data_IF_379681386084
#
_entry.id   IF_379681386084
#
_cell.length_a   1.000
_cell.length_b   1.000
_cell.length_c   1.000
_cell.angle_alpha   90.00
_cell.angle_beta   90.00
_cell.angle_gamma   90.00
#
_symmetry.space_group_name_H-M   'P 1'
#
loop_
_entity.id
_entity.type
_entity.pdbx_description
1 polymer ?
#
# COMPACT_ATOMS: atom_id res chain seq x y z
N UNK A 1 15.78 -30.13 -5.91
CA UNK A 1 15.94 -29.17 -7.16
C UNK A 1 15.44 -27.98 -6.96
N UNK A 2 15.40 -26.93 -5.89
CA UNK A 2 15.09 -25.59 -5.83
C UNK A 2 15.50 -24.52 -6.71
N UNK A 3 15.01 -24.52 -7.83
CA UNK A 3 14.69 -23.57 -9.06
C UNK A 3 14.35 -22.43 -8.19
N UNK A 4 15.56 -21.31 -7.61
CA UNK A 4 15.00 -19.96 -7.16
C UNK A 4 14.49 -19.48 -8.71
N UNK A 5 12.99 -19.13 -8.92
CA UNK A 5 12.42 -18.46 -10.30
C UNK A 5 13.04 -17.28 -10.06
N UNK A 6 14.33 -16.71 -11.05
CA UNK A 6 14.35 -15.39 -10.90
C UNK A 6 13.05 -13.97 -10.99
N UNK A 7 12.25 -14.20 -10.34
CA UNK A 7 11.56 -13.20 -10.82
C UNK A 7 11.72 -11.51 -10.72
N UNK A 8 11.66 -11.51 -12.06
CA UNK A 8 12.31 -9.95 -12.37
C UNK A 8 11.11 -8.97 -12.22
N UNK A 9 11.26 -7.77 -11.61
CA UNK A 9 10.18 -7.04 -11.74
C UNK A 9 10.88 -5.89 -12.61
N UNK A 10 10.07 -5.01 -13.12
CA UNK A 10 10.40 -3.77 -14.26
C UNK A 10 10.19 -2.17 -13.86
N UNK A 11 11.25 -1.80 -13.38
CA UNK A 11 10.58 -0.50 -13.18
C UNK A 11 9.96 0.57 -14.25
N UNK A 12 8.72 1.38 -14.02
CA UNK A 12 8.07 2.60 -15.33
C UNK A 12 8.17 3.28 -14.24
N UNK A 13 8.25 4.35 -15.28
CA UNK A 13 8.57 6.29 -14.75
C UNK A 13 7.24 7.16 -15.67
N UNK A 14 6.35 7.36 -14.77
CA UNK A 14 5.64 8.33 -15.40
C UNK A 14 6.21 10.01 -15.16
N UNK A 15 5.80 10.45 -15.41
CA UNK A 15 6.14 12.11 -15.18
C UNK A 15 4.50 12.81 -15.25
N UNK A 16 4.19 13.54 -14.37
CA UNK A 16 2.94 14.22 -14.20
C UNK A 16 3.01 15.88 -13.83
N UNK A 17 2.52 16.79 -14.62
CA UNK A 17 2.63 18.41 -13.70
C UNK A 17 1.30 18.38 -13.00
N UNK A 18 1.88 18.94 -11.90
CA UNK A 18 0.66 19.88 -11.14
C UNK A 18 0.61 20.92 -10.50
N UNK A 19 0.53 21.90 -10.66
CA UNK A 19 0.64 23.07 -10.37
C UNK A 19 0.74 23.39 -8.75
N UNK A 20 -0.72 22.76 -8.21
CA UNK A 20 -0.53 22.43 -6.60
C UNK A 20 0.70 21.77 -5.53
N UNK A 21 1.58 21.33 -6.48
CA UNK A 21 2.78 20.54 -5.66
C UNK A 21 3.72 21.81 -5.86
N UNK A 22 4.26 22.20 -4.43
CA UNK A 22 5.18 23.57 -4.78
C UNK A 22 6.51 22.99 -4.51
N UNK A 23 6.82 21.94 -5.05
CA UNK A 23 8.27 21.33 -5.32
C UNK A 23 8.13 20.21 -6.55
N UNK A 24 9.37 19.59 -6.77
CA UNK A 24 9.49 18.03 -7.33
C UNK A 24 9.25 17.62 -6.44
N UNK A 25 8.53 16.14 -6.70
CA UNK A 25 8.20 15.08 -5.52
C UNK A 25 8.56 13.53 -6.56
N UNK A 26 8.98 12.91 -5.58
CA UNK A 26 9.43 11.79 -6.54
C UNK A 26 8.74 11.01 -5.90
N UNK A 27 8.08 10.07 -6.51
CA UNK A 27 6.82 8.99 -5.81
C UNK A 27 7.29 7.70 -6.28
N UNK A 28 8.04 6.73 -5.15
CA UNK A 28 7.49 4.47 -5.68
C UNK A 28 6.33 4.90 -4.89
N UNK A 29 5.54 3.33 -5.90
CA UNK A 29 4.41 3.27 -5.79
C UNK A 29 4.72 1.02 -5.84
N UNK A 30 4.34 0.71 -5.07
CA UNK A 30 4.36 -0.71 -4.85
C UNK A 30 2.83 -1.14 -4.75
N UNK A 31 2.75 -2.14 -5.80
CA UNK A 31 0.64 -2.51 -5.02
C UNK A 31 1.19 -4.03 -5.45
N UNK A 32 0.12 -5.05 -4.98
CA UNK A 32 -0.11 -6.54 -5.43
C UNK A 32 1.57 -7.31 -4.96
N UNK A 33 2.19 -6.92 -3.91
CA UNK A 33 3.35 -8.12 -3.72
C UNK A 33 3.08 -9.05 -3.26
N UNK A 34 1.70 -9.30 -2.47
CA UNK A 34 1.00 -10.47 -2.73
C UNK A 34 2.37 -11.54 -1.92
N UNK A 35 2.95 -11.26 -1.10
CA UNK A 35 3.98 -11.54 -0.37
C UNK A 35 5.44 -12.02 -1.79
N UNK A 36 5.44 -11.84 -2.31
CA UNK A 36 6.03 -12.04 -3.46
C UNK A 36 7.63 -11.45 -2.97
N UNK A 37 9.13 -12.12 -3.28
CA UNK A 37 9.91 -12.14 -2.30
C UNK A 37 11.28 -11.69 -3.70
N UNK A 38 12.01 -10.26 -3.99
CA UNK A 38 12.89 -10.52 -5.19
C UNK A 38 14.46 -9.91 -4.56
N UNK A 39 15.20 -11.73 -4.75
CA UNK A 39 16.53 -11.37 -4.06
C UNK A 39 16.04 -12.26 -2.32
N UNK A 40 17.29 -11.62 -1.74
CA UNK A 40 17.44 -12.18 -0.23
C UNK A 40 16.15 -11.41 0.66
N UNK A 41 15.32 -11.76 1.18
CA UNK A 41 14.66 -10.67 2.06
C UNK A 41 13.97 -9.70 1.25
N UNK A 42 13.81 -9.07 0.23
CA UNK A 42 13.65 -8.29 -1.07
C UNK A 42 14.49 -7.50 -0.95
N UNK A 43 15.76 -7.97 -1.04
CA UNK A 43 16.93 -6.88 -1.08
C UNK A 43 17.20 -6.31 -2.73
N UNK A 44 16.86 -6.99 -3.99
CA UNK A 44 17.12 -7.05 -4.58
C UNK A 44 15.49 -5.17 -5.08
N UNK A 45 14.52 -5.59 -4.45
CA UNK A 45 13.31 -4.60 -4.82
C UNK A 45 13.94 -3.43 -3.69
N UNK A 46 14.31 -3.77 -2.52
CA UNK A 46 14.90 -2.36 -1.71
C UNK A 46 15.93 -1.77 -2.76
N UNK A 47 16.65 -2.41 -2.83
CA UNK A 47 18.08 -1.52 -3.44
C UNK A 47 17.33 -0.80 -4.56
N UNK A 48 16.65 -1.35 -5.79
CA UNK A 48 15.67 -0.57 -6.68
C UNK A 48 15.06 0.27 -6.10
N UNK A 49 14.66 0.45 -5.24
CA UNK A 49 13.55 1.74 -4.66
C UNK A 49 14.64 2.87 -3.89
N UNK A 50 15.52 2.37 -3.27
CA UNK A 50 16.69 2.92 -2.66
C UNK A 50 17.37 4.02 -3.75
N UNK A 51 17.33 3.20 -5.11
CA UNK A 51 18.70 3.59 -6.50
C UNK A 51 17.71 4.93 -7.37
N UNK A 52 16.05 4.90 -6.93
CA UNK A 52 15.29 6.15 -7.06
C UNK A 52 14.90 6.71 -6.56
N UNK A 53 15.57 7.05 -4.98
CA UNK A 53 15.72 8.18 -4.39
C UNK A 53 14.00 8.93 -3.96
N UNK A 54 13.19 7.97 -3.51
CA UNK A 54 11.94 8.62 -3.76
C UNK A 54 11.60 9.63 -2.39
N UNK A 55 11.32 10.40 -2.55
CA UNK A 55 10.90 11.51 -1.06
C UNK A 55 9.63 10.31 -0.06
N UNK A 56 8.73 9.46 -1.04
CA UNK A 56 7.51 8.81 -0.09
C UNK A 56 7.79 7.52 -0.99
N UNK A 57 7.32 6.83 -0.17
CA UNK A 57 6.65 5.51 -1.29
C UNK A 57 5.23 5.42 -0.36
N UNK A 58 4.21 5.16 -1.61
CA UNK A 58 2.96 4.94 -1.80
C UNK A 58 3.03 3.17 -1.68
N UNK A 59 1.80 2.42 -0.82
CA UNK A 59 1.29 0.88 -0.90
C UNK A 59 -0.33 0.54 -1.00
N UNK A 60 -0.47 1.20 -2.01
CA UNK A 60 -2.11 1.12 -2.27
C UNK A 60 -2.51 -0.91 -2.08
N UNK A 61 -2.03 -1.45 -1.51
CA UNK A 61 -2.47 -2.43 -1.12
C UNK A 61 -2.05 -3.96 -1.38
N UNK A 62 -2.55 -5.07 -1.18
CA UNK A 62 -2.42 -6.82 -1.41
C UNK A 62 -0.66 -6.38 -1.44
N UNK A 63 -0.19 -5.92 -0.56
CA UNK A 63 1.06 -6.52 -0.25
C UNK A 63 1.59 -7.51 0.62
N UNK A 64 0.17 -8.41 1.01
CA UNK A 64 0.23 -9.69 1.79
C UNK A 64 -0.87 -10.72 1.10
N UNK A 65 -0.44 -12.17 0.95
CA UNK A 65 -1.96 -12.78 0.56
C UNK A 65 -3.06 -13.71 1.52
N UNK A 66 -4.04 -13.28 1.61
CA UNK A 66 -5.24 -14.16 2.60
C UNK A 66 -5.07 -15.55 2.69
N UNK A 67 -4.36 -15.89 3.16
CA UNK A 67 -4.47 -17.49 3.03
C UNK A 67 -3.32 -17.98 4.02
N UNK A 68 -3.11 -19.41 4.99
CA UNK A 68 -3.41 -19.92 5.87
C UNK A 68 -1.61 -19.76 5.67
N UNK A 69 -1.19 -20.70 4.38
CA UNK A 69 -0.54 -21.10 4.21
C UNK A 69 0.50 -19.96 3.73
N UNK A 70 0.22 -19.17 3.95
CA UNK A 70 0.96 -17.74 3.43
C UNK A 70 1.89 -16.77 5.23
N UNK A 71 1.68 -17.17 6.03
CA UNK A 71 1.51 -16.61 7.15
C UNK A 71 2.90 -16.62 7.71
N UNK A 72 3.99 -17.37 7.30
CA UNK A 72 5.85 -17.16 7.24
C UNK A 72 5.61 -15.75 6.70
N UNK A 73 5.32 -15.99 5.22
CA UNK A 73 5.64 -14.69 4.28
C UNK A 73 5.27 -13.21 4.40
N UNK A 74 3.91 -13.04 5.40
CA UNK A 74 3.73 -12.04 5.88
C UNK A 74 4.56 -11.24 6.57
N UNK A 75 5.12 -12.08 7.35
CA UNK A 75 6.10 -11.77 7.85
C UNK A 75 7.59 -10.78 7.49
N UNK A 76 8.08 -12.17 6.00
CA UNK A 76 8.77 -11.44 5.76
C UNK A 76 8.24 -9.68 4.80
N UNK A 77 6.86 -9.94 4.16
CA UNK A 77 6.41 -8.76 3.69
C UNK A 77 6.87 -7.75 4.53
N UNK A 78 6.33 -7.67 6.03
CA UNK A 78 6.33 -6.66 7.46
C UNK A 78 7.69 -5.95 7.32
N UNK A 79 8.42 -6.86 7.41
CA UNK A 79 10.40 -6.82 7.29
C UNK A 79 10.40 -6.06 6.38
N UNK A 80 10.16 -6.48 4.89
CA UNK A 80 10.51 -5.34 3.83
C UNK A 80 9.87 -4.42 3.68
N UNK A 81 8.52 -3.85 4.73
CA UNK A 81 7.66 -2.49 4.76
C UNK A 81 8.55 -1.71 5.80
N UNK A 82 9.14 -2.16 6.47
CA UNK A 82 9.83 -2.06 7.84
C UNK A 82 10.95 -1.41 7.39
N UNK A 83 11.58 -1.80 6.52
CA UNK A 83 13.10 -1.59 5.57
C UNK A 83 12.93 -0.26 5.04
N UNK A 84 11.72 -0.54 4.00
CA UNK A 84 11.25 0.49 3.10
C UNK A 84 11.36 2.16 4.21
N UNK A 85 10.58 1.98 4.86
CA UNK A 85 10.50 3.07 5.87
C UNK A 85 12.11 3.61 6.39
N UNK A 86 13.25 3.07 5.80
CA UNK A 86 14.49 3.29 5.90
C UNK A 86 14.78 4.19 4.71
N UNK A 87 14.07 4.02 4.17
CA UNK A 87 14.73 4.85 2.40
C UNK A 87 13.69 6.15 2.59
N UNK A 88 12.45 6.15 2.73
CA UNK A 88 11.39 7.32 2.61
C UNK A 88 10.29 6.25 3.54
N UNK A 89 9.53 7.65 4.08
CA UNK A 89 7.94 7.71 4.54
C UNK A 89 7.83 7.15 3.83
N UNK A 90 6.33 5.64 4.09
CA UNK A 90 5.73 4.81 3.70
C UNK A 90 3.98 5.17 4.15
N UNK A 91 3.37 5.19 3.30
CA UNK A 91 1.98 5.62 3.26
C UNK A 91 1.48 4.17 2.73
N UNK A 92 0.48 3.47 3.73
CA UNK A 92 -0.38 2.13 3.09
C UNK A 92 -1.15 2.32 3.18
N UNK A 93 -1.94 1.94 2.26
CA UNK A 93 -3.59 1.40 2.45
C UNK A 93 -4.13 0.44 2.06
N UNK A 94 -5.42 -0.14 2.70
CA UNK A 94 -5.59 -1.78 2.39
C UNK A 94 -6.19 -2.01 0.94
N UNK A 95 -5.63 -3.37 1.02
CA UNK A 95 -6.06 -3.90 -0.23
C UNK A 95 -7.24 -5.08 -0.25
N UNK A 96 -8.29 -5.77 -0.89
CA UNK A 96 -8.59 -7.08 -0.64
C UNK A 96 -8.25 -8.10 -0.22
N UNK A 97 -6.76 -8.70 0.78
CA UNK A 97 -6.14 -9.11 1.14
C UNK A 97 -6.04 -8.89 2.36
N UNK A 98 -5.52 -7.49 2.33
CA UNK A 98 -5.54 -7.10 3.89
C UNK A 98 -7.18 -7.26 4.25
N UNK A 99 -8.40 -6.78 3.80
CA UNK A 99 -9.32 -6.44 4.10
C UNK A 99 -10.35 -7.90 4.35
N UNK A 100 -9.43 -8.86 3.78
CA UNK A 100 -10.00 -9.85 3.74
C UNK A 100 -9.78 -10.91 4.58
N UNK A 101 -8.01 -10.72 5.27
CA UNK A 101 -7.57 -11.07 6.62
C UNK A 101 -8.27 -10.36 7.83
N UNK A 102 -8.81 -9.03 7.96
CA UNK A 102 -9.34 -8.92 8.90
C UNK A 102 -10.81 -9.01 8.91
N UNK A 103 -11.74 -9.21 8.15
CA UNK A 103 -13.12 -9.70 7.75
C UNK A 103 -13.49 -11.35 8.21
N UNK A 104 -12.45 -12.14 7.91
CA UNK A 104 -12.38 -13.42 8.33
C UNK A 104 -11.47 -14.12 9.59
N UNK A 105 -12.20 -13.44 9.91
CA UNK A 105 -11.28 -13.38 11.76
C UNK A 105 -11.68 -14.96 12.45
N UNK A 106 -12.31 -16.55 11.41
CA UNK A 106 -12.56 -17.59 11.89
C UNK A 106 -11.88 -18.36 11.35
N UNK A 107 -11.27 -18.35 10.36
CA UNK A 107 -10.94 -18.66 9.02
C UNK A 107 -9.05 -18.56 9.62
N UNK A 108 -8.89 -17.44 9.95
CA UNK A 108 -7.38 -17.07 9.77
C UNK A 108 -6.57 -17.47 11.07
N UNK A 109 -6.95 -17.57 11.74
CA UNK A 109 -6.32 -18.01 13.38
C UNK A 109 -5.37 -16.87 13.68
N UNK A 110 -5.32 -15.69 14.03
CA UNK A 110 -5.07 -14.61 14.25
C UNK A 110 -3.82 -14.34 12.90
N UNK A 111 -4.36 -14.85 12.23
CA UNK A 111 -3.26 -13.86 11.04
C UNK A 111 -3.47 -12.24 11.09
N UNK A 112 -4.27 -11.68 10.81
CA UNK A 112 -4.25 -10.51 10.64
C UNK A 112 -3.54 -9.83 12.07
N UNK A 113 -3.95 -10.44 13.56
CA UNK A 113 -3.61 -9.63 14.41
C UNK A 113 -1.92 -9.99 14.64
N UNK A 114 -1.23 -10.97 14.16
CA UNK A 114 0.10 -11.08 13.77
C UNK A 114 0.93 -10.13 12.88
N UNK A 115 0.00 -10.09 11.62
CA UNK A 115 0.52 -9.19 10.96
C UNK A 115 0.07 -7.60 11.19
N UNK A 116 -0.49 -6.91 11.89
CA UNK A 116 -0.37 -6.16 12.41
C UNK A 116 0.16 -5.64 13.28
N UNK A 117 0.47 -6.39 14.31
CA UNK A 117 1.62 -6.23 15.16
C UNK A 117 2.94 -6.27 15.05
N UNK A 118 3.17 -7.04 13.75
CA UNK A 118 4.49 -6.28 12.80
C UNK A 118 4.57 -5.43 12.25
N UNK A 119 3.20 -4.70 12.22
CA UNK A 119 3.53 -3.22 11.59
C UNK A 119 3.45 -2.32 12.64
N UNK A 120 3.11 -2.69 14.00
CA UNK A 120 3.07 -1.77 14.86
C UNK A 120 4.41 -1.00 15.41
N UNK A 121 4.11 0.15 15.15
CA UNK A 121 5.54 1.04 16.07
C UNK A 121 6.54 1.11 14.99
N UNK A 122 6.49 0.85 13.81
CA UNK A 122 7.11 0.90 12.73
C UNK A 122 7.37 2.43 12.67
N UNK A 123 8.38 3.06 13.27
CA UNK A 123 8.56 4.68 12.35
C UNK A 123 8.15 4.88 11.04
N UNK A 124 7.75 5.89 10.48
CA UNK A 124 7.61 6.22 9.11
C UNK A 124 6.69 5.51 8.44
N UNK A 125 5.75 4.52 9.32
CA UNK A 125 5.10 3.72 8.22
C UNK A 125 3.41 4.59 8.84
N UNK A 126 2.70 4.91 7.36
CA UNK A 126 1.24 5.91 7.95
C UNK A 126 0.45 4.73 7.57
N UNK A 127 -0.34 4.57 8.21
CA UNK A 127 -1.47 3.76 8.09
C UNK A 127 -2.44 4.45 7.74
N UNK A 128 -2.79 4.21 6.72
CA UNK A 128 -4.22 5.18 5.70
C UNK A 128 -5.13 4.41 5.65
N UNK A 129 -6.31 3.88 6.78
CA UNK A 129 -7.45 2.92 6.53
C UNK A 129 -8.86 3.82 6.31
N UNK A 130 -9.16 4.76 5.70
CA UNK A 130 -10.40 5.50 5.32
C UNK A 130 -9.57 6.87 6.22
N UNK A 131 -8.64 7.32 5.90
CA UNK A 131 -8.27 8.26 6.11
C UNK A 131 -6.91 9.49 5.12
N UNK A 132 -6.89 10.57 6.21
CA UNK A 132 -5.44 10.56 5.09
C UNK A 132 -4.44 11.37 5.81
N UNK A 133 -3.34 12.19 5.48
CA UNK A 133 -2.44 12.97 5.91
C UNK A 133 -1.78 14.22 4.74
N UNK A 134 -1.80 15.28 5.45
CA UNK A 134 -1.37 16.28 4.86
C UNK A 134 -0.23 16.78 5.08
N UNK A 135 0.76 16.23 4.09
CA UNK A 135 2.24 16.45 3.54
C UNK A 135 3.14 18.02 3.07
N UNK A 136 3.31 19.06 4.09
CA UNK A 136 3.39 20.12 4.03
C UNK A 136 4.19 20.77 2.90
N UNK A 137 5.11 19.92 3.22
CA UNK A 137 6.36 20.49 2.30
C UNK A 137 6.72 20.22 0.92
N UNK A 138 5.41 19.51 0.09
CA UNK A 138 4.99 18.99 -1.36
C UNK A 138 3.63 19.93 -1.16
N UNK A 139 2.65 20.42 -0.66
CA UNK A 139 1.29 20.62 -0.49
C UNK A 139 0.51 19.30 -1.03
N UNK A 140 0.23 18.34 -0.69
CA UNK A 140 -0.12 16.95 -1.12
C UNK A 140 -0.84 16.92 0.21
N UNK A 141 -2.15 15.71 -0.18
CA UNK A 141 -2.74 14.74 0.92
C UNK A 141 -2.76 13.93 0.09
N UNK A 142 -2.37 12.55 0.73
CA UNK A 142 -2.46 11.43 0.93
C UNK A 142 -3.60 10.73 1.24
N UNK A 143 -4.41 10.29 0.81
CA UNK A 143 -5.79 9.09 1.01
C UNK A 143 -5.94 8.04 0.78
N UNK A 144 -5.93 7.03 2.16
CA UNK A 144 -5.91 5.99 1.98
C UNK A 144 -7.26 5.21 1.76
N UNK A 145 -7.65 4.76 0.94
CA UNK A 145 -9.47 4.07 1.01
C UNK A 145 -9.08 2.73 1.24
N UNK A 146 -9.92 2.22 2.07
CA UNK A 146 -10.26 0.58 2.55
C UNK A 146 -11.98 1.00 2.12
N UNK A 147 -11.95 -0.37 1.15
CA UNK A 147 -13.55 -0.68 -0.05
C UNK A 147 -14.16 -1.75 1.15
N UNK A 148 -15.28 -1.82 1.44
CA UNK A 148 -16.12 -3.16 2.40
C UNK A 148 -15.86 -3.65 0.62
N UNK A 149 -15.65 -5.79 1.43
CA UNK A 149 -15.68 -6.23 0.88
C UNK A 149 -16.32 -6.50 -0.47
N UNK A 150 -17.53 -6.11 -0.44
CA UNK A 150 -18.71 -6.21 -1.41
C UNK A 150 -18.09 -5.23 -2.87
N UNK A 151 -16.95 -4.15 -2.87
CA UNK A 151 -16.62 -3.74 -3.65
C UNK A 151 -15.53 -4.28 -4.53
N UNK A 152 -15.13 -5.55 -4.23
CA UNK A 152 -14.00 -6.29 -4.52
C UNK A 152 -14.64 -7.72 -5.47
N UNK A 153 -15.37 -7.36 -5.77
CA UNK A 153 -16.47 -8.80 -6.32
C UNK A 153 -16.02 -8.21 -7.53
N UNK A 154 -15.60 -9.91 -8.12
CA UNK A 154 -15.55 -9.49 -9.80
C UNK A 154 -16.85 -9.69 -10.54
N UNK A 155 -17.60 -10.29 -10.96
CA UNK A 155 -18.81 -10.71 -11.27
C UNK A 155 -19.83 -9.49 -11.15
N UNK A 156 -19.80 -9.18 -10.13
CA UNK A 156 -21.28 -8.04 -9.77
C UNK A 156 -20.32 -6.71 -9.24
N UNK A 157 -19.96 -6.08 -10.34
CA UNK A 157 -19.07 -4.14 -9.83
C UNK A 157 -20.40 -3.71 -9.22
N UNK A 158 -19.90 -3.09 -8.34
CA UNK A 158 -20.73 -2.01 -7.25
C UNK A 158 -19.97 -0.83 -7.74
N UNK A 159 -20.75 0.18 -8.06
CA UNK A 159 -20.04 1.38 -8.61
C UNK A 159 -20.07 2.10 -7.20
N UNK A 160 -18.99 2.61 -7.12
CA UNK A 160 -17.85 3.73 -6.43
C UNK A 160 -18.88 4.69 -5.89
N UNK A 161 -19.94 5.29 -5.67
CA UNK A 161 -20.38 7.10 -5.61
C UNK A 161 -19.83 7.60 -5.04
N UNK A 162 -19.98 8.76 -4.96
CA UNK A 162 -18.81 10.29 -4.83
C UNK A 162 -19.73 10.25 -3.07
N UNK A 163 -20.91 10.10 -2.93
CA UNK A 163 -21.22 10.26 -1.63
C UNK A 163 -20.75 8.98 -0.51
N UNK A 164 -20.44 7.86 -0.92
CA UNK A 164 -20.02 6.81 -0.31
C UNK A 164 -18.34 7.03 0.13
N UNK A 165 -17.55 7.85 -1.22
CA UNK A 165 -16.17 8.31 -1.06
C UNK A 165 -16.20 9.71 0.04
N UNK A 166 -17.29 10.12 0.04
CA UNK A 166 -17.18 11.68 0.63
C UNK A 166 -17.64 10.95 2.01
N UNK A 167 -18.28 9.82 2.51
CA UNK A 167 -18.61 9.36 3.48
C UNK A 167 -17.40 8.89 4.65
N UNK A 168 -16.22 8.10 3.47
CA UNK A 168 -15.38 7.52 3.77
C UNK A 168 -14.34 8.10 4.02
N UNK A 169 -13.92 9.28 3.78
CA UNK A 169 -12.81 9.89 3.26
C UNK A 169 -12.86 11.54 3.36
N UNK A 170 -14.18 12.00 3.65
CA UNK A 170 -14.00 13.57 3.82
C UNK A 170 -14.40 13.97 2.67
N UNK A 171 -14.34 15.29 2.49
CA UNK A 171 -14.26 15.82 1.25
C UNK A 171 -13.13 16.90 1.25
N UNK A 172 -12.57 16.38 -0.14
CA UNK A 172 -11.26 16.27 -0.55
C UNK A 172 -10.85 17.87 -0.68
N UNK A 173 -9.19 18.13 -0.12
CA UNK A 173 -8.66 19.59 -0.16
C UNK A 173 -8.53 20.43 -1.23
N UNK A 174 -9.48 21.07 -1.93
CA UNK A 174 -9.53 21.70 -3.34
C UNK A 174 -7.97 22.46 -3.47
N UNK A 175 -7.70 23.21 -2.36
CA UNK A 175 -5.81 23.67 -2.75
C UNK A 175 -4.86 23.04 -2.69
N UNK A 176 -5.29 21.28 -2.33
CA UNK A 176 -3.92 20.74 -2.24
C UNK A 176 -3.94 19.78 -3.37
N UNK A 177 -2.85 19.12 -3.56
CA UNK A 177 -2.59 18.29 -5.10
C UNK A 177 -3.03 16.79 -3.91
N UNK A 178 -4.19 16.26 -4.37
CA UNK A 178 -4.85 15.10 -3.63
C UNK A 178 -4.27 13.60 -4.36
N UNK A 179 -3.63 12.52 -3.67
CA UNK A 179 -3.30 11.47 -4.14
C UNK A 179 -3.95 10.29 -3.47
N UNK A 180 -4.98 9.96 -4.06
CA UNK A 180 -5.91 8.81 -3.97
C UNK A 180 -5.40 7.38 -3.68
N UNK A 181 -4.79 6.64 -2.78
CA UNK A 181 -4.61 5.12 -2.51
C UNK A 181 -5.84 4.58 -2.61
N UNK A 182 -6.06 3.89 -4.02
CA UNK A 182 -7.30 2.84 -3.93
C UNK A 182 -6.62 1.62 -4.81
N UNK A 183 -6.99 0.60 -4.45
CA UNK A 183 -6.34 -1.01 -4.63
C UNK A 183 -7.24 -1.04 -6.16
N UNK A 184 -8.49 -1.29 -5.72
CA UNK A 184 -9.37 -1.27 -7.47
C UNK A 184 -10.16 -0.08 -6.93
N UNK A 185 -9.73 0.99 -8.16
CA UNK A 185 -10.18 2.05 -8.47
C UNK A 185 -11.66 1.78 -9.57
N UNK A 186 -11.70 0.46 -9.75
CA UNK A 186 -13.22 0.11 -10.76
C UNK A 186 -14.73 0.19 -10.82
#
# INVERSE_FOLDING_TARGET
YNGARSMNFQIVRYNFINHKVRKPLRIAMIADLHNQVYGTGNEALLSAIGTEQPDMILLPGDMIVCRKSERKNNRVTADTIRKMTGIAPVYYSYGNHERGLLECVRDTDGIWEEYSHYLEGIKHLHMLVNAYEFIEPWNVCVYGLDLPRAYYKRLIKKPLREDVLTSMLGKMQPDHCNVLLAHNPD
#
